data_IF_648427570858
#
_entry.id   IF_648427570858
#
_cell.length_a   1.000
_cell.length_b   1.000
_cell.length_c   1.000
_cell.angle_alpha   90.00
_cell.angle_beta   90.00
_cell.angle_gamma   90.00
#
_symmetry.space_group_name_H-M   'P 1'
#
loop_
_entity.id
_entity.type
_entity.pdbx_description
1 polymer ?
#
# COMPACT_ATOMS: atom_id res chain seq x y z
N UNK A 1 15.15 10.06 15.76
CA UNK A 1 15.16 8.72 16.22
C UNK A 1 14.20 7.83 15.27
N UNK A 2 14.43 6.98 14.39
CA UNK A 2 13.95 6.10 13.78
C UNK A 2 13.61 4.91 14.77
N UNK A 3 12.04 4.77 15.06
CA UNK A 3 11.37 3.31 16.41
C UNK A 3 11.13 2.61 14.92
N UNK A 4 11.34 1.48 15.46
CA UNK A 4 10.80 -0.05 14.35
C UNK A 4 9.86 -0.54 15.30
N UNK A 5 8.75 -0.48 15.19
CA UNK A 5 7.73 -1.18 16.39
C UNK A 5 7.60 -2.36 16.09
N UNK A 6 7.39 -3.65 16.67
CA UNK A 6 7.36 -4.38 16.44
C UNK A 6 5.87 -5.54 17.19
N UNK A 7 4.59 -5.40 16.68
CA UNK A 7 3.48 -6.10 17.18
C UNK A 7 3.16 -7.60 16.94
N UNK A 8 2.64 -8.28 18.40
CA UNK A 8 2.20 -9.57 17.96
C UNK A 8 0.85 -8.79 18.75
N UNK A 9 -0.14 -9.00 18.10
CA UNK A 9 -1.35 -9.07 18.42
C UNK A 9 -2.64 -8.75 17.50
N UNK A 10 -3.63 -9.73 17.62
CA UNK A 10 -5.04 -9.86 16.78
C UNK A 10 -5.22 -8.45 16.51
N UNK A 11 -4.68 -7.78 15.91
CA UNK A 11 -5.67 -5.88 15.51
C UNK A 11 -6.22 -6.63 14.06
N UNK A 12 -7.55 -7.17 13.93
CA UNK A 12 -8.11 -7.25 12.46
C UNK A 12 -8.28 -6.22 11.71
N UNK A 13 -6.84 -5.37 11.05
CA UNK A 13 -6.51 -4.45 10.42
C UNK A 13 -6.45 -5.15 9.37
N UNK A 14 -7.44 -5.10 8.36
CA UNK A 14 -7.43 -4.91 7.14
C UNK A 14 -6.48 -3.89 6.60
N UNK A 15 -5.77 -3.52 7.12
CA UNK A 15 -5.02 -2.55 6.06
C UNK A 15 -4.26 -4.50 4.77
N UNK A 16 -4.45 -4.13 4.14
CA UNK A 16 -4.38 -5.07 3.30
C UNK A 16 -3.41 -4.70 2.57
N UNK A 17 -2.11 -5.36 2.99
CA UNK A 17 -1.13 -4.63 2.53
C UNK A 17 -1.11 -5.89 1.05
N UNK A 18 -1.26 -5.45 0.45
CA UNK A 18 -1.41 -6.30 -1.18
C UNK A 18 -0.65 -6.39 -1.96
N UNK A 19 0.31 -7.25 -1.42
CA UNK A 19 1.84 -7.91 -2.20
C UNK A 19 1.27 -8.46 -3.73
N UNK A 20 0.97 -7.40 -4.58
CA UNK A 20 1.03 -7.53 -6.10
C UNK A 20 2.44 -7.18 -6.38
N UNK A 21 2.73 -7.81 -7.21
CA UNK A 21 4.87 -7.78 -7.58
C UNK A 21 4.87 -5.95 -8.00
N UNK A 22 5.63 -5.17 -7.44
CA UNK A 22 5.69 -3.97 -7.18
C UNK A 22 4.85 -3.27 -7.16
N UNK A 23 3.63 -2.97 -6.06
CA UNK A 23 3.42 -1.82 -5.60
C UNK A 23 4.04 -1.68 -4.23
N UNK A 24 4.44 -0.52 -3.98
CA UNK A 24 4.19 0.08 -2.67
C UNK A 24 3.63 0.97 -2.00
N UNK A 25 2.33 0.72 -1.72
CA UNK A 25 1.05 1.14 -1.44
C UNK A 25 1.24 0.86 0.47
N UNK A 26 1.32 2.34 1.09
CA UNK A 26 1.13 1.83 2.38
C UNK A 26 -0.12 2.60 3.15
N UNK A 27 -0.82 2.50 4.21
CA UNK A 27 -1.61 3.65 4.61
C UNK A 27 -0.59 4.60 5.85
N UNK A 28 -0.60 5.94 5.70
CA UNK A 28 -0.14 6.75 6.73
C UNK A 28 -1.56 6.89 7.69
N UNK A 29 -0.42 7.60 8.64
CA UNK A 29 -1.28 8.43 9.84
C UNK A 29 -0.64 8.32 10.95
N UNK A 30 -1.48 8.40 12.06
CA UNK A 30 -0.90 7.94 13.65
C UNK A 30 -1.12 7.54 14.73
N UNK A 31 -0.38 7.08 15.37
CA UNK A 31 -0.40 6.22 16.86
C UNK A 31 -0.63 7.43 17.96
N UNK A 32 -1.94 7.40 18.80
CA UNK A 32 -2.02 7.95 19.58
C UNK A 32 -2.12 7.57 21.13
N UNK A 33 -1.41 8.38 21.93
CA UNK A 33 -1.72 7.51 23.10
C UNK A 33 -1.43 8.65 24.35
N UNK A 34 -0.57 7.71 25.84
CA UNK A 34 -0.23 8.80 26.56
C UNK A 34 1.35 9.40 26.36
N UNK A 35 1.88 8.52 25.50
CA UNK A 35 3.44 9.30 25.05
C UNK A 35 3.22 10.49 23.99
N UNK A 36 2.05 11.02 23.79
CA UNK A 36 2.09 11.62 22.32
C UNK A 36 1.03 11.14 20.94
N UNK A 37 2.31 11.35 19.90
CA UNK A 37 1.55 11.25 19.03
C UNK A 37 2.72 10.48 18.06
N UNK A 38 2.44 9.35 17.66
CA UNK A 38 3.60 8.59 16.50
C UNK A 38 3.28 8.73 15.35
N UNK A 39 3.64 9.59 14.74
CA UNK A 39 3.60 9.78 13.11
C UNK A 39 3.92 8.92 12.38
N UNK A 40 2.89 7.95 11.51
CA UNK A 40 3.78 6.58 10.62
C UNK A 40 3.86 7.34 9.02
N UNK A 41 5.03 6.75 8.35
CA UNK A 41 5.05 7.29 7.54
C UNK A 41 5.40 6.21 6.78
N UNK A 42 5.76 5.28 6.35
CA UNK A 42 5.64 3.95 6.12
C UNK A 42 5.17 2.80 6.62
N UNK A 43 4.82 1.80 6.21
CA UNK A 43 4.55 0.48 6.55
C UNK A 43 4.64 -0.54 5.49
N UNK A 44 5.14 -1.66 6.71
CA UNK A 44 5.83 -2.92 6.01
C UNK A 44 5.65 -4.16 6.18
N UNK A 45 5.72 -5.33 5.48
CA UNK A 45 5.44 -6.60 6.13
C UNK A 45 6.77 -7.08 5.87
N UNK A 46 7.55 -7.65 7.10
CA UNK A 46 8.45 -8.34 7.21
C UNK A 46 8.56 -9.20 8.58
N UNK A 47 9.07 -10.81 8.03
CA UNK A 47 8.80 -11.78 9.05
C UNK A 47 7.37 -12.05 9.14
N UNK A 48 6.89 -12.25 8.65
CA UNK A 48 4.99 -11.95 8.76
C UNK A 48 4.32 -11.02 10.14
N UNK A 49 5.20 -10.02 10.65
CA UNK A 49 4.71 -8.55 11.19
C UNK A 49 4.76 -7.41 10.56
N UNK A 50 3.60 -6.67 10.88
CA UNK A 50 3.04 -5.60 10.58
C UNK A 50 4.28 -4.05 10.73
N UNK A 51 5.11 -3.57 10.12
CA UNK A 51 5.67 -2.49 10.84
C UNK A 51 5.61 -1.40 10.45
N UNK A 52 5.04 -0.79 11.27
CA UNK A 52 5.10 0.82 11.00
C UNK A 52 5.92 1.75 11.64
N UNK A 53 6.94 1.91 10.62
CA UNK A 53 7.94 3.49 11.18
C UNK A 53 7.53 4.77 10.58
N UNK A 54 7.97 5.42 11.46
CA UNK A 54 7.67 6.60 11.74
C UNK A 54 8.10 7.53 12.87
N UNK A 55 7.84 8.78 12.79
CA UNK A 55 8.31 9.76 14.06
C UNK A 55 7.64 10.04 15.16
N UNK A 56 8.25 10.07 16.64
CA UNK A 56 7.15 10.58 17.86
C UNK A 56 7.36 12.08 18.02
N UNK A 57 5.80 12.87 17.68
CA UNK A 57 5.95 13.95 18.14
C UNK A 57 5.13 13.90 19.45
N UNK A 58 5.24 14.79 20.20
CA UNK A 58 5.10 15.36 21.23
C UNK A 58 5.89 14.79 22.62
N UNK A 59 5.32 15.55 23.53
CA UNK A 59 6.03 15.51 24.99
C UNK A 59 6.11 14.36 26.19
N UNK A 60 7.49 13.38 26.19
CA UNK A 60 7.74 13.48 27.63
C UNK A 60 7.41 11.61 27.94
N UNK A 61 6.31 10.85 27.26
CA UNK A 61 5.62 9.54 27.54
C UNK A 61 6.66 8.55 27.44
N UNK A 62 6.83 7.42 27.98
CA UNK A 62 7.75 6.93 27.23
C UNK A 62 6.45 5.23 26.41
N UNK A 63 7.03 5.03 25.38
CA UNK A 63 6.89 4.54 24.54
C UNK A 63 7.44 3.26 24.27
N UNK A 64 6.56 2.15 24.81
CA UNK A 64 6.71 0.77 25.80
C UNK A 64 5.86 0.01 24.99
N UNK A 65 6.10 -1.57 24.66
CA UNK A 65 5.52 -2.39 24.32
C UNK A 65 4.28 -3.24 25.30
N UNK A 66 3.13 -3.06 24.62
CA UNK A 66 1.79 -3.09 25.36
C UNK A 66 1.08 -1.56 25.53
N UNK A 67 1.71 -0.43 25.32
CA UNK A 67 1.44 0.69 25.41
C UNK A 67 -0.63 0.68 24.41
N UNK A 68 -1.46 1.19 25.18
CA UNK A 68 -2.73 1.35 24.65
C UNK A 68 -2.33 2.17 23.36
N UNK A 69 -3.10 2.26 21.89
CA UNK A 69 -2.94 3.74 21.29
C UNK A 69 -3.92 3.53 20.26
N UNK A 70 -4.79 4.60 20.33
CA UNK A 70 -5.59 5.20 19.15
C UNK A 70 -4.96 4.91 17.47
N UNK A 71 -5.54 4.18 17.15
CA UNK A 71 -4.71 4.39 15.63
C UNK A 71 -5.86 5.40 14.65
N UNK A 72 -4.87 6.11 14.15
CA UNK A 72 -5.60 7.04 13.13
C UNK A 72 -4.84 6.96 11.86
N UNK A 73 -6.21 6.41 11.20
CA UNK A 73 -5.58 6.44 9.63
C UNK A 73 -6.10 7.74 8.23
N UNK A 74 -4.99 8.11 7.75
CA UNK A 74 -5.15 8.79 6.78
C UNK A 74 -6.85 8.34 5.70
N UNK A 75 -8.01 8.30 6.20
CA UNK A 75 -8.34 8.09 4.95
C UNK A 75 -8.77 8.69 3.43
N UNK A 76 -8.39 10.06 3.62
CA UNK A 76 -8.63 11.02 2.93
C UNK A 76 -7.75 10.64 1.64
N UNK A 77 -6.87 10.53 1.97
CA UNK A 77 -5.35 9.64 1.52
C UNK A 77 -5.87 8.11 0.38
N UNK A 78 -6.25 7.50 1.46
CA UNK A 78 -6.94 5.95 1.05
C UNK A 78 -7.67 5.98 0.09
N UNK A 79 -8.78 7.36 0.39
CA UNK A 79 -9.98 7.21 -0.40
C UNK A 79 -9.39 7.43 -2.10
N UNK A 80 -9.01 8.20 -2.49
CA UNK A 80 -8.11 8.28 -3.54
C UNK A 80 -6.91 7.38 -3.84
N UNK A 81 -6.56 6.47 -3.15
CA UNK A 81 -5.60 5.54 -3.70
C UNK A 81 -6.21 4.33 -3.78
N UNK A 82 -7.20 3.53 -3.02
CA UNK A 82 -7.59 2.66 -3.20
C UNK A 82 -8.70 2.04 -4.75
N UNK A 83 -9.27 3.20 -5.31
CA UNK A 83 -9.91 2.90 -6.46
C UNK A 83 -8.47 2.40 -7.39
N UNK A 84 -7.31 3.17 -7.40
CA UNK A 84 -6.71 2.80 -8.03
C UNK A 84 -6.08 1.34 -7.94
N UNK A 85 -5.88 0.45 -7.09
CA UNK A 85 -5.58 -0.28 -6.42
C UNK A 85 -6.43 -1.58 -7.39
N UNK A 86 -7.78 -1.56 -6.96
CA UNK A 86 -8.87 -1.74 -7.51
C UNK A 86 -8.96 -2.12 -8.83
N UNK A 87 -8.74 -1.41 -9.70
CA UNK A 87 -8.62 -0.64 -11.16
C UNK A 87 -7.58 -1.64 -11.47
N UNK A 88 -6.33 -1.81 -10.66
CA UNK A 88 -5.05 -2.45 -11.28
C UNK A 88 -5.60 -3.70 -11.23
N UNK A 89 -6.54 -4.16 -10.39
CA UNK A 89 -6.96 -5.54 -10.31
C UNK A 89 -7.88 -5.94 -11.44
N UNK A 90 -8.62 -5.04 -11.43
CA UNK A 90 -9.46 -5.14 -12.83
C UNK A 90 -8.98 -5.05 -13.97
N UNK A 91 -7.83 -4.10 -14.57
CA UNK A 91 -7.54 -4.03 -15.57
C UNK A 91 -6.40 -5.21 -15.84
N UNK A 92 -5.58 -5.83 -14.71
CA UNK A 92 -5.21 -7.22 -15.35
C UNK A 92 -6.00 -8.58 -15.15
N UNK A 93 -7.17 -8.52 -15.07
CA UNK A 93 -8.39 -9.38 -14.99
C UNK A 93 -8.68 -9.80 -16.38
N UNK A 94 -9.20 -8.20 -16.91
CA UNK A 94 -9.91 -7.53 -18.49
C UNK A 94 -8.55 -8.03 -19.35
N UNK A 95 -7.91 -7.72 -19.32
CA UNK A 95 -6.69 -7.89 -20.25
C UNK A 95 -6.16 -9.39 -20.44
N UNK A 96 -6.51 -10.22 -19.09
CA UNK A 96 -6.06 -11.78 -19.27
C UNK A 96 -7.22 -12.15 -19.99
N UNK A 97 -8.07 -11.95 -19.79
CA UNK A 97 -9.88 -12.14 -20.71
C UNK A 97 -9.51 -11.75 -22.09
N UNK A 98 -9.17 -10.92 -22.48
CA UNK A 98 -9.01 -10.50 -23.74
C UNK A 98 -7.95 -10.92 -24.52
N UNK A 99 -6.43 -10.79 -24.05
CA UNK A 99 -5.53 -11.30 -24.37
C UNK A 99 -5.38 -12.48 -24.24
N UNK A 100 -5.30 -12.91 -23.30
CA UNK A 100 -5.04 -14.41 -23.11
C UNK A 100 -3.98 -14.53 -21.76
N UNK A 101 -3.58 -15.31 -21.16
CA UNK A 101 -3.24 -15.88 -20.07
C UNK A 101 -1.47 -15.77 -19.95
N UNK A 102 -0.92 -15.37 -21.37
CA UNK A 102 0.31 -14.74 -21.37
C UNK A 102 0.48 -13.48 -21.07
N UNK A 103 -0.44 -12.41 -20.86
CA UNK A 103 -0.15 -10.95 -20.42
C UNK A 103 -0.21 -11.36 -18.67
N UNK A 104 1.06 -10.84 -18.58
CA UNK A 104 1.07 -10.85 -16.83
C UNK A 104 1.73 -9.33 -16.70
N UNK A 105 1.28 -8.65 -15.60
CA UNK A 105 1.56 -7.61 -14.98
C UNK A 105 3.12 -7.78 -14.52
N UNK A 106 4.17 -6.31 -15.41
CA UNK A 106 5.32 -6.29 -15.01
C UNK A 106 5.39 -5.10 -14.18
N UNK A 107 4.70 -4.30 -14.07
CA UNK A 107 5.01 -3.12 -13.16
C UNK A 107 3.46 -2.02 -12.91
N UNK A 108 3.43 -1.44 -11.96
CA UNK A 108 2.22 -1.07 -11.92
C UNK A 108 2.63 0.42 -10.83
N UNK A 109 1.81 1.60 -11.07
CA UNK A 109 2.58 2.36 -9.81
C UNK A 109 1.24 3.32 -9.92
N UNK A 110 0.54 2.84 -8.61
CA UNK A 110 -0.46 3.51 -7.84
C UNK A 110 -0.11 4.91 -7.01
N UNK A 111 -0.65 5.92 -7.30
CA UNK A 111 -0.46 6.80 -6.76
C UNK A 111 -1.90 7.72 -6.35
N UNK A 112 -2.79 8.84 -5.50
CA UNK A 112 -3.75 9.24 -5.75
C UNK A 112 -3.99 10.01 -7.02
N UNK A 113 -3.34 10.49 -7.87
CA UNK A 113 -3.95 10.82 -8.90
C UNK A 113 -3.72 10.52 -10.34
N UNK A 114 -2.65 9.01 -10.52
CA UNK A 114 -2.26 8.17 -11.51
C UNK A 114 -2.28 6.70 -10.95
N UNK A 115 -2.52 6.07 -11.98
CA UNK A 115 -2.46 4.66 -11.74
C UNK A 115 -1.30 4.29 -13.47
N UNK A 116 -0.60 3.61 -13.34
CA UNK A 116 0.12 3.04 -14.77
C UNK A 116 0.31 1.75 -13.94
N UNK A 117 0.19 0.92 -15.10
CA UNK A 117 0.55 -0.69 -15.57
C UNK A 117 1.17 -0.72 -17.03
N UNK A 118 2.32 -1.63 -16.54
CA UNK A 118 3.11 -1.71 -17.59
C UNK A 118 2.42 -3.89 -17.63
N UNK A 119 2.60 -4.28 -18.39
CA UNK A 119 2.56 -5.16 -19.32
C UNK A 119 2.97 -5.88 -20.99
N UNK A 120 3.34 -6.66 -20.84
CA UNK A 120 4.13 -6.97 -22.22
C UNK A 120 3.59 -7.25 -23.34
N UNK A 121 3.57 -6.22 -24.49
CA UNK A 121 3.02 -6.69 -25.48
C UNK A 121 3.24 -7.49 -26.71
N UNK A 122 2.86 -9.01 -26.94
CA UNK A 122 3.63 -9.61 -27.69
C UNK A 122 3.30 -8.98 -29.27
N UNK A 123 3.89 -8.39 -30.01
CA UNK A 123 3.31 -7.94 -31.15
C UNK A 123 3.52 -8.89 -32.69
N UNK A 124 2.02 -9.84 -32.32
CA UNK A 124 2.30 -11.19 -33.44
C UNK A 124 1.70 -9.89 -34.59
N UNK A 125 2.05 -9.86 -36.15
CA UNK A 125 2.29 -9.15 -37.34
C UNK A 125 0.30 -8.72 -37.42
N UNK A 126 0.20 -7.26 -37.27
CA UNK A 126 -0.43 -6.83 -37.91
C UNK A 126 -1.43 -5.54 -36.88
N UNK A 127 -0.57 -4.23 -37.64
CA UNK A 127 -1.60 -2.78 -37.25
C UNK A 127 -0.67 -2.25 -35.88
N UNK A 128 -0.90 -0.50 -35.72
CA UNK A 128 -0.48 -0.36 -34.89
C UNK A 128 -1.23 0.30 -34.18
N UNK A 129 -1.59 0.27 -32.76
CA UNK A 129 -2.57 0.50 -31.89
C UNK A 129 -1.12 0.97 -30.52
N UNK A 130 -1.96 2.01 -30.31
CA UNK A 130 -0.86 3.15 -28.97
C UNK A 130 -2.15 3.38 -28.63
N UNK A 131 -2.29 2.89 -27.39
CA UNK A 131 -3.58 2.49 -26.54
C UNK A 131 -2.95 3.33 -25.00
N UNK A 132 -2.99 4.71 -25.31
CA UNK A 132 -2.53 5.49 -23.62
C UNK A 132 -4.11 5.85 -23.06
N UNK A 133 -4.22 5.13 -22.10
CA UNK A 133 -5.22 5.49 -20.89
C UNK A 133 -4.68 6.22 -19.93
#
# INVERSE_FOLDING_TARGET
>A
MMLVLFWNLRVSMLSKVVRYLFQYIFDTGSLDGSFGSFQVCNVQIFGGFVLHIGSLSGMTGKFSVGAKVTCNVDYDRRRLIAPNDTCTHMLNFALREVLGDHVDQKGSIVLPEKLRFDFPMIRTEMGLSMLTI
#
